data_IF_054931476071
#
_entry.id   IF_054931476071
#
_cell.length_a   1.000
_cell.length_b   1.000
_cell.length_c   1.000
_cell.angle_alpha   90.00
_cell.angle_beta   90.00
_cell.angle_gamma   90.00
#
_symmetry.space_group_name_H-M   'P 1'
#
loop_
_entity.id
_entity.type
_entity.pdbx_description
1 polymer ?
#
# COMPACT_ATOMS: atom_id res chain seq x y z
N UNK A 1 10.66 9.39 -24.81
CA UNK A 1 11.51 9.81 -23.98
C UNK A 1 10.69 10.59 -22.53
N UNK A 2 10.91 10.00 -21.69
CA UNK A 2 10.21 9.96 -20.42
C UNK A 2 11.02 10.30 -19.23
N UNK A 3 11.67 12.02 -19.32
CA UNK A 3 12.67 12.23 -18.46
C UNK A 3 11.57 13.78 -17.97
N UNK A 4 11.27 13.86 -16.74
CA UNK A 4 11.18 15.00 -15.82
C UNK A 4 12.01 15.53 -15.43
N UNK A 5 12.23 17.23 -15.78
CA UNK A 5 13.72 17.49 -15.43
C UNK A 5 13.60 18.83 -14.63
N UNK A 6 13.63 19.40 -13.46
CA UNK A 6 13.26 20.62 -12.65
C UNK A 6 11.84 21.14 -12.71
N UNK A 7 11.00 19.32 -12.05
CA UNK A 7 9.74 19.82 -12.10
C UNK A 7 9.74 19.88 -10.13
N UNK A 8 8.73 20.35 -9.82
CA UNK A 8 8.42 20.77 -8.02
C UNK A 8 8.23 19.28 -7.89
N UNK A 9 7.20 18.48 -8.38
CA UNK A 9 6.86 16.85 -7.88
C UNK A 9 6.96 16.01 -9.29
N UNK A 10 7.33 15.30 -8.89
CA UNK A 10 7.71 13.73 -9.85
C UNK A 10 6.72 12.38 -9.27
N UNK A 11 6.46 11.81 -10.50
CA UNK A 11 6.10 10.63 -9.84
C UNK A 11 7.20 9.28 -10.31
N UNK A 12 7.51 8.34 -9.10
CA UNK A 12 8.51 7.66 -8.82
C UNK A 12 8.35 6.22 -8.46
N UNK A 13 8.67 5.39 -8.71
CA UNK A 13 8.45 3.96 -8.10
C UNK A 13 7.16 3.96 -7.16
N UNK A 14 5.48 4.35 -7.90
CA UNK A 14 4.48 4.03 -7.06
C UNK A 14 4.31 5.01 -5.92
N UNK A 15 5.48 5.88 -5.85
CA UNK A 15 5.81 7.37 -5.15
C UNK A 15 5.36 8.70 -5.71
N UNK A 16 4.79 10.13 -5.22
CA UNK A 16 4.86 11.43 -5.81
C UNK A 16 5.99 11.87 -4.54
N UNK A 17 7.28 12.57 -5.21
CA UNK A 17 7.89 12.96 -4.86
C UNK A 17 8.01 14.73 -4.64
N UNK A 18 7.63 15.38 -3.63
CA UNK A 18 7.48 16.87 -3.78
C UNK A 18 8.65 17.07 -3.00
N UNK A 19 9.03 19.08 -2.82
CA UNK A 19 10.15 19.50 -2.48
C UNK A 19 9.93 18.92 -1.11
N UNK A 20 8.79 18.56 -0.10
CA UNK A 20 9.50 18.50 1.55
C UNK A 20 8.45 16.93 1.74
N UNK A 21 7.85 16.40 0.85
CA UNK A 21 6.96 15.17 1.41
C UNK A 21 6.83 14.19 0.02
N UNK A 22 7.15 12.87 0.52
CA UNK A 22 7.41 11.39 -0.49
C UNK A 22 5.64 11.29 -0.30
N UNK A 23 4.81 11.11 -0.75
CA UNK A 23 3.37 10.42 -0.59
C UNK A 23 2.67 9.28 -1.55
N UNK A 24 2.63 8.23 -1.23
CA UNK A 24 1.78 7.44 -2.70
C UNK A 24 1.23 8.13 -3.20
N UNK A 25 1.37 7.62 -4.58
CA UNK A 25 0.48 8.11 -6.23
C UNK A 25 -0.96 7.77 -5.85
N UNK A 26 -1.84 8.52 -5.98
CA UNK A 26 -2.96 8.69 -5.88
C UNK A 26 -4.13 7.81 -6.57
N UNK A 27 -3.02 7.49 -7.58
CA UNK A 27 -3.88 6.25 -8.42
C UNK A 27 -3.82 4.86 -7.63
N UNK A 28 -2.49 4.54 -7.18
CA UNK A 28 -1.90 3.68 -6.38
C UNK A 28 -3.13 3.36 -4.82
N UNK A 29 -3.38 4.45 -4.36
CA UNK A 29 -4.08 4.71 -3.35
C UNK A 29 -5.68 4.10 -3.79
N UNK A 30 -6.44 4.59 -4.82
CA UNK A 30 -7.49 4.82 -5.27
C UNK A 30 -8.01 3.00 -5.89
N UNK A 31 -6.66 2.47 -6.33
CA UNK A 31 -6.73 0.91 -6.79
C UNK A 31 -7.30 0.40 -5.33
N UNK A 32 -6.78 0.47 -4.26
CA UNK A 32 -6.83 0.30 -3.11
C UNK A 32 -7.96 0.41 -2.38
N UNK A 33 -8.37 1.38 -2.63
CA UNK A 33 -9.89 1.73 -2.61
C UNK A 33 -11.21 1.10 -2.90
N UNK A 34 -10.87 0.63 -4.04
CA UNK A 34 -11.73 0.25 -5.22
C UNK A 34 -11.90 -1.24 -4.85
N UNK A 35 -10.88 -1.88 -3.90
CA UNK A 35 -10.27 -3.20 -3.09
C UNK A 35 -12.30 -3.77 -3.02
N UNK A 36 -12.72 -4.79 -3.27
CA UNK A 36 -14.10 -4.63 -2.97
C UNK A 36 -13.33 -5.88 -0.70
N UNK A 37 -14.51 -5.99 -0.21
CA UNK A 37 -13.85 -6.33 0.90
C UNK A 37 -13.62 -7.89 0.94
N UNK A 38 -12.37 -8.21 1.22
CA UNK A 38 -11.99 -9.68 0.86
C UNK A 38 -13.30 -11.14 1.54
N UNK A 39 -13.53 -11.86 1.05
CA UNK A 39 -14.28 -12.42 2.10
C UNK A 39 -13.43 -13.78 2.20
N UNK A 40 -11.83 -14.26 1.43
CA UNK A 40 -11.54 -15.32 1.49
C UNK A 40 -10.00 -14.65 2.59
N UNK A 41 -9.38 -15.73 2.83
CA UNK A 41 -8.94 -15.79 3.78
C UNK A 41 -6.78 -15.40 2.52
N UNK A 42 -7.00 -15.96 1.58
CA UNK A 42 -6.26 -15.59 0.60
C UNK A 42 -6.24 -14.16 0.00
N UNK A 43 -7.33 -14.20 0.04
CA UNK A 43 -7.54 -12.18 -0.43
C UNK A 43 -7.20 -11.48 0.85
N UNK A 44 -7.56 -12.08 1.31
CA UNK A 44 -6.92 -10.93 2.87
C UNK A 44 -5.66 -10.62 3.56
N UNK A 45 -4.86 -11.85 2.92
CA UNK A 45 -3.34 -11.78 2.95
C UNK A 45 -3.29 -10.98 1.88
N UNK A 46 -3.13 -11.26 0.55
CA UNK A 46 -2.86 -10.80 -0.28
C UNK A 46 -2.89 -9.25 -0.31
N UNK A 47 -4.09 -8.85 0.06
CA UNK A 47 -4.30 -7.32 0.39
C UNK A 47 -3.42 -6.78 1.49
N UNK A 48 -3.13 -6.96 2.43
CA UNK A 48 -2.06 -7.12 3.85
C UNK A 48 -1.02 -7.20 2.64
N UNK A 49 -0.51 -7.97 2.22
CA UNK A 49 1.21 -8.25 1.35
C UNK A 49 1.24 -6.81 0.37
N UNK A 50 -0.14 -6.15 -0.58
CA UNK A 50 -0.09 -5.08 -1.02
C UNK A 50 0.04 -3.79 -0.23
N UNK A 51 -0.31 -3.95 0.95
CA UNK A 51 -0.60 -2.36 1.87
C UNK A 51 0.53 -2.62 2.43
N UNK A 52 1.56 -3.52 2.64
CA UNK A 52 2.78 -3.91 3.36
C UNK A 52 3.86 -2.89 3.06
N UNK A 53 3.54 -2.48 1.19
CA UNK A 53 4.59 -1.70 0.61
C UNK A 53 3.88 -0.30 1.12
N UNK A 54 3.02 0.18 1.77
CA UNK A 54 2.51 1.42 2.16
C UNK A 54 2.69 1.51 3.62
N UNK A 55 2.96 0.64 4.56
CA UNK A 55 3.03 0.46 5.97
C UNK A 55 3.69 1.91 6.70
N UNK A 56 4.94 2.67 6.20
CA UNK A 56 5.16 3.61 6.63
C UNK A 56 4.30 4.94 6.35
N UNK A 57 3.08 4.91 6.01
CA UNK A 57 1.38 5.61 5.94
C UNK A 57 0.19 5.14 6.39
N UNK A 58 0.79 3.70 6.64
CA UNK A 58 -0.67 3.49 7.74
C UNK A 58 0.17 3.37 9.48
N UNK A 59 -0.52 4.09 10.34
CA UNK A 59 -0.22 3.76 11.44
C UNK A 59 -1.05 2.98 12.06
N UNK A 60 -0.30 1.33 12.81
CA UNK A 60 -0.79 0.96 13.71
C UNK A 60 -1.06 -0.64 12.23
N UNK A 61 -0.37 -0.25 11.30
CA UNK A 61 -0.59 -1.52 10.51
C UNK A 61 0.01 -3.04 10.70
N UNK A 62 0.85 -3.69 11.66
CA UNK A 62 0.87 -4.39 12.60
C UNK A 62 -0.24 -4.77 13.16
N UNK A 63 -1.11 -3.92 14.17
CA UNK A 63 -2.71 -3.83 14.97
C UNK A 63 -3.37 -4.95 13.90
N UNK A 64 -3.80 -3.80 12.92
CA UNK A 64 -4.92 -4.82 11.89
C UNK A 64 -4.46 -5.30 11.04
N UNK A 65 -3.42 -5.76 11.04
CA UNK A 65 -2.65 -6.99 10.24
C UNK A 65 -2.80 -8.48 10.83
N UNK A 66 -2.72 -8.54 12.42
CA UNK A 66 -2.76 -9.42 13.39
C UNK A 66 -3.92 -10.15 13.10
N UNK A 67 -4.47 -9.87 13.36
CA UNK A 67 -5.94 -10.75 13.22
C UNK A 67 -5.87 -11.70 11.96
N UNK A 68 -5.66 -11.14 10.24
CA UNK A 68 -5.74 -11.86 9.75
C UNK A 68 -4.30 -13.09 9.64
N UNK A 69 -3.22 -12.53 9.99
CA UNK A 69 -1.51 -13.28 10.23
C UNK A 69 -1.72 -14.52 11.37
N UNK A 70 -2.86 -14.17 12.44
CA UNK A 70 -3.33 -15.49 13.30
C UNK A 70 -4.01 -16.69 12.89
N UNK A 71 -4.75 -16.19 11.95
CA UNK A 71 -5.49 -17.25 10.97
C UNK A 71 -4.40 -17.44 10.61
N UNK A 72 -4.06 -17.42 9.14
CA UNK A 72 -2.51 -17.82 8.33
C UNK A 72 -1.64 -18.75 9.31
N UNK A 73 -1.27 -18.40 10.84
CA UNK A 73 -0.62 -19.13 11.66
C UNK A 73 -0.81 -20.69 11.64
N UNK A 74 -2.19 -20.33 12.16
CA UNK A 74 -2.99 -21.68 12.47
C UNK A 74 -3.22 -22.71 11.55
N UNK A 75 -2.66 -22.80 10.04
CA UNK A 75 -3.21 -23.76 8.96
C UNK A 75 -1.77 -24.71 8.66
N UNK A 76 -0.91 -24.56 9.52
CA UNK A 76 0.51 -25.25 9.16
C UNK A 76 0.72 -26.15 10.25
#
# INVERSE_FOLDING_TARGET
MKCEIAVQQVDYLGYTISQNRVSPMKDKIAAILQIEEPCTLVQANNLIGALSWYRKFLPNFATIAAPIHAITNHTK
#
